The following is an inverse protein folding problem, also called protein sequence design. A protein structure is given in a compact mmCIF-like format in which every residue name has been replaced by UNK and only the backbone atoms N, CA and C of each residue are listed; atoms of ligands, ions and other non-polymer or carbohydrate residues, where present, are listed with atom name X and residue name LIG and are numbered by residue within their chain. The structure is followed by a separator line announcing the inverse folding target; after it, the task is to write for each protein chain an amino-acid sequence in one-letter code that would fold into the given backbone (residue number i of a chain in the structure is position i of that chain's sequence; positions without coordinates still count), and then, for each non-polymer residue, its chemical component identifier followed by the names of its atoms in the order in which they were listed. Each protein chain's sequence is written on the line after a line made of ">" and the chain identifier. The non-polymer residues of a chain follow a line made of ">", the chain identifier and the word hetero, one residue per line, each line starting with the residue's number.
data_IF_799316578907
#
_entry.id   IF_799316578907
#
_cell.length_a   1.000
_cell.length_b   1.000
_cell.length_c   1.000
_cell.angle_alpha   90.00
_cell.angle_beta   90.00
_cell.angle_gamma   90.00
#
_symmetry.space_group_name_H-M   'P 1'
#
loop_
_entity.id
_entity.type
_entity.pdbx_description
1 polymer ?
#
# COMPACT_ATOMS: atom_id res chain seq x y z
N UNK A 1 -7.03 17.69 82.08
CA UNK A 1 -8.84 17.71 82.05
C UNK A 1 -8.97 19.08 81.27
N UNK A 2 -10.04 18.51 80.35
CA UNK A 2 -10.73 19.64 79.68
C UNK A 2 -10.65 20.91 79.96
N UNK A 3 -10.43 22.58 78.92
CA UNK A 3 -11.47 22.80 77.81
C UNK A 3 -10.44 23.55 77.14
N UNK A 4 -11.08 23.98 76.18
CA UNK A 4 -12.32 23.61 75.54
C UNK A 4 -12.24 24.45 74.07
N UNK A 5 -13.03 24.10 73.20
CA UNK A 5 -13.73 24.72 71.78
C UNK A 5 -14.32 25.85 72.24
N UNK A 6 -13.92 27.53 71.06
CA UNK A 6 -14.89 28.22 71.05
C UNK A 6 -14.73 28.96 69.46
N UNK A 7 -15.41 28.87 68.73
CA UNK A 7 -17.10 29.68 68.49
C UNK A 7 -16.38 30.96 67.20
N UNK A 8 -15.61 30.60 66.41
CA UNK A 8 -16.77 31.40 65.26
C UNK A 8 -16.62 32.59 64.78
N UNK A 9 -16.49 33.09 63.84
CA UNK A 9 -16.94 34.33 63.05
C UNK A 9 -16.12 35.85 63.77
N UNK A 10 -14.94 35.89 63.31
CA UNK A 10 -14.58 37.40 62.96
C UNK A 10 -13.84 37.41 60.94
N UNK A 11 -14.86 37.91 60.50
CA UNK A 11 -14.90 38.51 59.48
C UNK A 11 -13.70 39.09 58.58
N UNK A 12 -12.91 38.50 57.34
CA UNK A 12 -12.57 39.71 56.74
C UNK A 12 -10.77 39.47 56.61
N UNK A 13 -10.50 39.67 55.18
CA UNK A 13 -9.14 40.14 54.76
C UNK A 13 -7.76 39.42 54.27
N UNK A 14 -7.26 39.29 53.45
CA UNK A 14 -6.16 39.00 52.93
C UNK A 14 -5.35 37.53 52.43
N UNK A 15 -5.87 37.15 52.07
CA UNK A 15 -4.81 36.55 50.73
C UNK A 15 -3.44 36.13 50.98
N UNK A 16 -3.27 35.06 51.94
CA UNK A 16 -1.60 34.15 51.62
C UNK A 16 -1.89 32.88 51.20
N UNK A 17 -1.51 32.31 50.11
CA UNK A 17 -0.70 31.97 49.41
C UNK A 17 -1.37 30.38 49.79
N UNK A 18 -1.74 29.71 48.85
CA UNK A 18 -2.01 28.34 48.41
C UNK A 18 -0.69 27.98 47.67
N UNK A 19 -0.14 27.29 48.46
CA UNK A 19 0.72 25.88 47.77
C UNK A 19 -0.23 25.15 47.23
N UNK A 20 0.00 24.58 45.89
CA UNK A 20 -0.89 23.67 45.41
C UNK A 20 -0.04 23.19 43.91
N UNK A 21 1.04 23.08 44.03
CA UNK A 21 1.81 21.25 42.96
C UNK A 21 0.08 20.46 42.83
N UNK A 22 -0.42 20.83 41.69
CA UNK A 22 -1.63 20.22 40.84
C UNK A 22 -1.53 20.57 39.90
N UNK A 23 -1.55 19.12 38.83
CA UNK A 23 -2.11 19.57 37.31
C UNK A 23 -1.60 20.11 36.43
N UNK A 24 -0.56 20.18 35.67
CA UNK A 24 0.20 20.09 34.08
C UNK A 24 -0.85 19.35 33.30
N UNK A 25 -1.62 20.50 33.74
CA UNK A 25 -3.09 20.42 32.51
C UNK A 25 -2.68 20.65 30.86
N UNK A 26 -1.78 19.66 31.22
CA UNK A 26 -1.53 19.30 29.21
C UNK A 26 -2.92 18.76 28.49
N UNK A 27 -3.35 20.15 28.02
CA UNK A 27 -4.63 20.42 27.02
C UNK A 27 -4.14 20.36 25.86
N UNK A 28 -3.26 19.38 25.13
CA UNK A 28 -3.07 19.51 24.04
C UNK A 28 -2.82 17.63 24.02
N UNK A 29 -3.63 16.84 24.30
CA UNK A 29 -4.33 15.63 24.38
C UNK A 29 -5.15 15.53 22.84
N UNK A 30 -4.60 15.93 22.05
CA UNK A 30 -5.49 14.98 20.31
C UNK A 30 -4.04 14.16 19.93
N UNK A 31 -3.18 13.12 20.42
CA UNK A 31 -2.71 12.05 19.90
C UNK A 31 -3.91 11.78 19.19
N UNK A 32 -4.15 12.55 17.88
CA UNK A 32 -5.04 11.68 16.92
C UNK A 32 -4.10 10.04 16.75
N UNK A 33 -4.81 8.93 17.12
CA UNK A 33 -4.62 7.57 16.85
C UNK A 33 -4.90 7.96 15.43
N UNK A 34 -4.26 7.41 14.63
CA UNK A 34 -4.23 6.97 13.73
C UNK A 34 -4.42 5.93 13.62
N UNK A 35 -5.39 5.14 13.46
CA UNK A 35 -5.29 3.25 13.59
C UNK A 35 -5.27 3.17 11.84
N UNK A 36 -3.72 3.67 11.55
CA UNK A 36 -3.36 2.84 9.79
C UNK A 36 -2.77 1.74 10.54
N UNK A 37 -3.34 0.77 10.77
CA UNK A 37 -2.97 -0.75 10.68
C UNK A 37 -3.89 -0.94 9.09
N UNK A 38 -3.83 -0.56 8.21
CA UNK A 38 -3.32 -1.26 6.97
C UNK A 38 -2.46 -2.52 7.32
N UNK A 39 -2.96 -3.79 7.05
CA UNK A 39 -1.70 -4.86 6.40
C UNK A 39 -1.93 -4.27 5.25
N UNK A 40 -0.46 -4.72 4.75
CA UNK A 40 -0.26 -4.46 3.04
C UNK A 40 -1.03 -5.39 2.04
N UNK A 41 -2.72 -4.62 2.33
CA UNK A 41 -3.70 -5.33 1.51
C UNK A 41 -3.14 -4.92 0.04
N UNK A 42 -2.93 -5.49 -0.70
CA UNK A 42 -2.59 -5.51 -2.17
C UNK A 42 -3.82 -4.32 -2.70
N UNK A 43 -3.20 -3.15 -3.64
CA UNK A 43 -3.88 -2.16 -4.14
C UNK A 43 -4.73 -3.53 -4.98
N UNK A 44 -6.02 -2.35 -5.31
CA UNK A 44 -7.33 -2.90 -6.08
C UNK A 44 -6.69 -3.35 -7.56
N UNK A 45 -6.73 -4.05 -8.31
CA UNK A 45 -6.33 -4.30 -9.58
C UNK A 45 -8.16 -3.83 -10.67
N UNK A 46 -8.08 -3.10 -11.42
CA UNK A 46 -9.24 -3.06 -12.59
C UNK A 46 -9.79 -4.24 -13.58
N UNK A 47 -10.78 -4.79 -13.42
CA UNK A 47 -11.26 -5.70 -14.36
C UNK A 47 -10.69 -5.27 -15.46
N UNK A 48 -10.68 -3.90 -16.05
CA UNK A 48 -10.12 -3.40 -17.15
C UNK A 48 -8.44 -3.63 -17.35
N UNK A 49 -7.71 -3.62 -16.63
CA UNK A 49 -6.27 -3.37 -16.37
C UNK A 49 -5.36 -4.00 -17.05
N UNK A 50 -6.04 -5.25 -17.46
CA UNK A 50 -5.28 -6.29 -18.14
C UNK A 50 -5.50 -6.41 -19.57
N UNK A 51 -4.73 -6.41 -20.52
CA UNK A 51 -4.56 -6.25 -22.08
C UNK A 51 -5.14 -7.73 -23.07
N UNK A 52 -6.54 -7.66 -23.43
CA UNK A 52 -7.63 -8.37 -23.96
C UNK A 52 -6.46 -9.03 -25.29
N UNK A 53 -5.75 -9.61 -25.24
CA UNK A 53 -4.98 -9.83 -26.34
C UNK A 53 -5.71 -11.03 -27.62
N UNK A 54 -5.65 -10.72 -29.00
CA UNK A 54 -6.28 -11.11 -29.70
C UNK A 54 -5.55 -11.03 -31.33
N UNK A 55 -5.48 -11.84 -32.67
CA UNK A 55 -5.29 -11.86 -33.27
C UNK A 55 -5.73 -10.47 -34.16
N UNK A 56 -6.85 -10.01 -33.99
CA UNK A 56 -7.79 -9.03 -34.73
C UNK A 56 -7.03 -7.54 -33.88
N UNK A 57 -7.03 -7.80 -32.41
CA UNK A 57 -6.38 -6.34 -31.93
C UNK A 57 -5.23 -5.66 -31.69
N UNK A 58 -4.13 -7.19 -31.61
CA UNK A 58 -2.91 -7.10 -31.69
C UNK A 58 -1.82 -7.96 -32.88
N UNK A 59 -2.25 -7.56 -33.88
CA UNK A 59 -1.98 -8.42 -35.32
C UNK A 59 -0.14 -8.64 -34.88
N UNK A 60 0.45 -7.41 -34.91
CA UNK A 60 1.65 -7.16 -34.92
C UNK A 60 2.54 -7.81 -33.91
N UNK A 61 1.73 -7.86 -32.27
CA UNK A 61 2.19 -8.54 -31.24
C UNK A 61 1.84 -9.94 -31.44
N UNK A 62 1.16 -10.80 -32.20
CA UNK A 62 1.30 -12.14 -32.77
C UNK A 62 2.19 -12.09 -33.67
N UNK A 63 2.83 -11.34 -34.36
CA UNK A 63 3.59 -11.54 -35.34
C UNK A 63 5.06 -11.30 -35.38
N UNK A 64 5.32 -10.73 -34.25
CA UNK A 64 6.44 -10.75 -33.60
C UNK A 64 7.20 -11.52 -32.21
N UNK A 65 6.16 -11.92 -31.55
CA UNK A 65 6.07 -12.81 -30.25
C UNK A 65 5.56 -14.59 -30.38
N UNK A 66 4.43 -14.82 -31.59
CA UNK A 66 4.06 -15.56 -31.87
C UNK A 66 2.68 -16.11 -30.38
N UNK A 67 2.13 -17.00 -31.04
CA UNK A 67 1.17 -17.42 -29.75
C UNK A 67 1.91 -17.82 -28.04
N UNK A 68 2.54 -18.45 -28.36
CA UNK A 68 3.12 -18.66 -27.45
C UNK A 68 3.72 -17.82 -26.60
N UNK A 69 4.86 -16.58 -27.55
CA UNK A 69 5.18 -15.15 -26.51
C UNK A 69 4.24 -14.48 -26.38
N UNK A 70 2.73 -14.30 -26.88
CA UNK A 70 1.62 -13.64 -26.64
C UNK A 70 1.03 -14.53 -25.10
N UNK A 71 1.26 -15.67 -24.82
CA UNK A 71 0.57 -16.13 -23.68
C UNK A 71 1.62 -15.94 -22.55
N UNK A 72 2.60 -15.76 -23.15
CA UNK A 72 4.15 -15.53 -21.90
C UNK A 72 3.69 -14.00 -21.24
N UNK A 73 3.51 -12.88 -22.38
CA UNK A 73 3.21 -11.57 -22.30
C UNK A 73 2.42 -11.60 -21.04
N UNK A 74 0.65 -12.20 -21.35
CA UNK A 74 -0.85 -12.33 -20.62
C UNK A 74 0.36 -12.46 -19.40
N UNK A 75 0.56 -13.70 -19.21
CA UNK A 75 1.13 -14.44 -17.83
C UNK A 75 2.17 -13.47 -16.75
N UNK A 76 3.04 -12.40 -17.72
CA UNK A 76 3.79 -11.79 -17.29
C UNK A 76 3.00 -10.47 -16.66
N UNK A 77 1.71 -9.59 -17.59
CA UNK A 77 1.07 -8.88 -17.04
C UNK A 77 0.16 -9.04 -16.01
N UNK A 78 -0.17 -10.64 -15.44
CA UNK A 78 -0.47 -10.91 -14.13
C UNK A 78 0.11 -10.81 -13.52
N UNK A 79 1.20 -11.46 -13.50
CA UNK A 79 2.20 -11.28 -12.58
C UNK A 79 3.01 -9.83 -12.29
N UNK A 80 3.03 -9.14 -13.23
CA UNK A 80 3.29 -7.74 -12.75
C UNK A 80 2.53 -6.96 -12.23
N UNK A 81 0.81 -6.77 -12.05
CA UNK A 81 -0.29 -6.46 -11.36
C UNK A 81 0.34 -6.30 -10.11
N UNK A 82 0.08 -8.09 -9.82
CA UNK A 82 -0.07 -8.39 -8.66
C UNK A 82 1.39 -7.94 -8.12
N UNK A 83 2.83 -8.08 -8.53
CA UNK A 83 3.41 -7.31 -7.78
C UNK A 83 3.83 -5.94 -7.26
N UNK A 84 2.91 -4.80 -8.15
CA UNK A 84 2.77 -3.50 -8.29
C UNK A 84 1.78 -3.86 -6.89
N UNK A 85 0.71 -4.02 -6.93
CA UNK A 85 -0.60 -4.01 -6.41
C UNK A 85 0.12 -4.74 -4.39
N UNK A 86 1.40 -5.18 -5.03
CA UNK A 86 1.51 -5.62 -3.07
C UNK A 86 2.79 -4.56 -3.09
N UNK A 87 3.24 -3.49 -3.41
CA UNK A 87 4.23 -3.20 -3.40
C UNK A 87 4.29 -2.05 -2.61
N UNK A 88 2.64 -1.23 -1.59
CA UNK A 88 2.57 -0.30 -1.28
C UNK A 88 2.72 1.04 -1.60
N UNK A 89 2.62 0.99 -3.31
CA UNK A 89 3.64 1.98 -3.93
C UNK A 89 2.51 2.32 -4.88
N UNK A 90 1.62 1.39 -4.77
CA UNK A 90 0.25 2.06 -5.97
C UNK A 90 -1.18 1.43 -5.03
N UNK A 91 -2.24 2.92 -5.39
CA UNK A 91 -3.64 2.52 -4.63
C UNK A 91 -4.21 2.08 -5.71
N UNK A 92 -4.30 1.37 -7.06
CA UNK A 92 -5.49 1.28 -7.91
C UNK A 92 -4.23 0.65 -8.90
N UNK A 93 -4.20 -0.42 -9.07
CA UNK A 93 -3.68 -0.76 -11.11
C UNK A 93 -4.73 -0.40 -11.99
N UNK A 94 -4.54 0.50 -12.46
CA UNK A 94 -5.44 0.91 -14.15
C UNK A 94 -5.36 0.52 -15.52
N UNK A 95 -3.37 0.31 -15.57
CA UNK A 95 -3.70 -0.20 -16.76
C UNK A 95 -2.38 -1.46 -16.85
N UNK A 96 -2.31 -2.10 -17.71
CA UNK A 96 -1.20 -2.88 -18.24
C UNK A 96 -1.11 -3.51 -19.47
N UNK A 97 0.29 -3.06 -19.56
CA UNK A 97 0.80 -3.56 -21.10
C UNK A 97 2.11 -4.09 -21.05
N UNK A 98 2.43 -4.45 -22.35
CA UNK A 98 4.07 -4.80 -22.73
C UNK A 98 4.37 -3.67 -23.31
N UNK A 99 6.16 -3.41 -22.71
CA UNK A 99 6.71 -2.37 -23.09
C UNK A 99 7.35 -2.67 -24.48
N UNK A 100 7.32 -2.15 -25.37
CA UNK A 100 7.69 -2.83 -26.63
C UNK A 100 9.24 -2.30 -26.70
N UNK A 101 9.27 -1.00 -26.31
CA UNK A 101 10.72 -0.22 -25.91
C UNK A 101 11.50 -1.23 -24.65
N UNK A 102 10.80 -1.51 -23.60
CA UNK A 102 12.24 -2.53 -22.81
C UNK A 102 12.17 -3.69 -23.29
N UNK A 103 11.17 -4.15 -23.98
CA UNK A 103 11.16 -5.86 -24.10
C UNK A 103 12.18 -6.33 -25.06
N UNK A 104 12.56 -7.11 -25.37
CA UNK A 104 13.24 -8.13 -26.10
C UNK A 104 12.55 -9.54 -26.44
N UNK A 105 11.99 -9.39 -27.96
CA UNK A 105 10.99 -10.63 -28.17
C UNK A 105 12.34 -11.39 -28.67
N UNK A 106 12.76 -13.42 -28.61
CA UNK A 106 11.15 -13.80 -28.07
C UNK A 106 11.94 -14.12 -26.28
N UNK A 107 12.78 -13.08 -25.96
CA UNK A 107 13.24 -13.49 -24.36
C UNK A 107 12.85 -12.79 -23.66
N UNK A 108 13.18 -11.71 -23.60
CA UNK A 108 12.55 -10.40 -22.31
C UNK A 108 11.16 -9.80 -22.79
N UNK A 109 10.24 -9.87 -21.57
CA UNK A 109 8.90 -9.82 -21.54
C UNK A 109 8.81 -8.41 -20.41
N UNK A 110 9.45 -7.35 -20.81
CA UNK A 110 8.99 -6.05 -19.62
C UNK A 110 7.38 -5.45 -19.96
N UNK A 111 7.12 -5.78 -19.02
CA UNK A 111 5.72 -4.77 -18.54
C UNK A 111 5.76 -3.79 -17.79
N UNK A 112 4.57 -2.56 -18.22
CA UNK A 112 3.68 -1.72 -17.56
C UNK A 112 3.01 -1.86 -17.05
N UNK A 113 3.04 -1.27 -15.77
CA UNK A 113 1.60 -1.23 -14.65
C UNK A 113 1.73 0.15 -14.31
N UNK A 114 0.39 0.85 -14.74
CA UNK A 114 0.01 2.28 -13.89
C UNK A 114 -0.84 2.15 -13.04
N UNK A 115 -0.94 3.39 -11.97
CA UNK A 115 -1.58 3.25 -11.02
C UNK A 115 -2.44 4.36 -11.27
N UNK A 116 -3.68 4.39 -10.49
CA UNK A 116 -4.16 5.48 -10.17
C UNK A 116 -3.31 7.20 -9.41
N UNK A 117 -2.77 6.80 -8.75
CA UNK A 117 -1.57 7.40 -8.29
C UNK A 117 -0.61 8.37 -9.34
N UNK A 118 -0.69 7.63 -10.24
CA UNK A 118 0.07 8.17 -11.41
C UNK A 118 1.57 7.45 -11.69
N UNK A 119 1.84 6.51 -10.64
CA UNK A 119 3.01 5.96 -10.71
C UNK A 119 3.00 5.04 -11.78
N UNK A 120 4.10 4.99 -12.25
CA UNK A 120 3.91 3.70 -13.53
C UNK A 120 5.61 3.05 -13.39
N UNK A 121 5.18 1.84 -13.12
CA UNK A 121 6.37 0.80 -12.31
C UNK A 121 6.69 0.02 -14.14
N UNK A 122 7.80 -0.48 -14.16
CA UNK A 122 8.37 -1.71 -15.31
C UNK A 122 8.61 -2.39 -14.21
N UNK A 123 8.52 -3.66 -15.07
CA UNK A 123 8.12 -5.07 -14.49
C UNK A 123 9.31 -6.08 -15.32
N UNK A 124 10.44 -6.46 -15.48
CA UNK A 124 10.72 -7.75 -16.00
C UNK A 124 11.40 -8.68 -15.08
N UNK A 125 12.05 -10.02 -15.90
CA UNK A 125 12.05 -11.06 -15.00
C UNK A 125 13.23 -10.89 -13.56
N UNK A 126 13.97 -9.64 -13.53
CA UNK A 126 14.33 -9.65 -12.31
C UNK A 126 14.00 -9.44 -11.37
N UNK A 127 12.35 -8.40 -11.69
CA UNK A 127 11.64 -8.19 -10.28
C UNK A 127 10.87 -9.26 -9.59
N UNK A 128 10.61 -9.75 -10.81
CA UNK A 128 9.79 -11.00 -10.27
C UNK A 128 10.12 -12.30 -9.66
N UNK A 129 11.74 -12.29 -9.95
CA UNK A 129 12.65 -13.14 -9.35
C UNK A 129 13.13 -13.05 -7.84
N UNK A 130 13.02 -11.75 -7.96
CA UNK A 130 13.36 -11.36 -6.24
C UNK A 130 12.35 -11.97 -5.13
N UNK A 131 10.98 -11.81 -5.59
CA UNK A 131 10.05 -11.60 -4.47
C UNK A 131 9.02 -12.97 -4.85
N UNK A 132 9.73 -14.40 -5.37
CA UNK A 132 8.82 -15.15 -5.66
C UNK A 132 7.73 -16.29 -4.65
N UNK A 133 6.94 -15.29 -4.09
CA UNK A 133 5.57 -15.68 -3.21
C UNK A 133 4.82 -16.57 -4.40
N UNK A 134 4.52 -16.48 -5.88
CA UNK A 134 3.95 -17.36 -6.74
C UNK A 134 4.84 -18.81 -6.52
N UNK A 135 6.37 -18.64 -6.70
CA UNK A 135 6.79 -20.11 -6.48
C UNK A 135 6.45 -20.86 -4.95
N UNK A 136 5.91 -20.42 -4.09
CA UNK A 136 5.63 -20.86 -2.94
C UNK A 136 3.87 -21.00 -3.51
N UNK A 137 3.18 -20.58 -3.38
CA UNK A 137 1.73 -21.59 -4.36
C UNK A 137 1.37 -22.56 -5.04
N UNK A 138 2.43 -22.64 -5.74
CA UNK A 138 2.33 -24.23 -6.65
C UNK A 138 3.41 -25.32 -6.35
N UNK A 139 3.65 -25.33 -4.48
CA UNK A 139 4.94 -26.42 -4.17
C UNK A 139 3.54 -26.92 -2.97
N UNK A 140 2.73 -27.35 -3.52
CA UNK A 140 1.75 -28.32 -2.72
C UNK A 140 1.98 -30.03 -3.45
N UNK A 141 2.86 -30.44 -3.56
CA UNK A 141 2.98 -31.91 -4.39
C UNK A 141 2.69 -33.05 -2.75
N UNK A 142 1.50 -33.50 -2.79
CA UNK A 142 1.89 -34.34 -1.69
C UNK A 142 2.81 -35.63 -1.65
#
# INVERSE_FOLDING_TARGET
>A
MFAGRSIKEWIGLAAFVAVGLFAVKAYYGSSGTIPVTTEPHAAPIDEAALSKYSRANYPRTYEVWGDEGVERIKEREIAAANYVARSGQCDRVTYVGLSENESSPPDEVVVYVDCENKNRFYVGSYELTKEPWFLKVRKKIH
#
